data_IF_204445501378
#
_entry.id   IF_204445501378
#
_cell.length_a   1.000
_cell.length_b   1.000
_cell.length_c   1.000
_cell.angle_alpha   90.00
_cell.angle_beta   90.00
_cell.angle_gamma   90.00
#
_symmetry.space_group_name_H-M   'P 1'
#
loop_
_entity.id
_entity.type
_entity.pdbx_description
1 polymer ?
#
# COMPACT_ATOMS: atom_id res chain seq x y z
N UNK A 1 14.85 -1.80 10.35
CA UNK A 1 13.96 -1.40 8.67
C UNK A 1 14.42 -1.55 7.55
N UNK A 2 14.60 -3.31 7.09
CA UNK A 2 15.86 -3.37 5.76
C UNK A 2 15.23 -2.64 4.63
N UNK A 3 16.38 -1.92 4.00
CA UNK A 3 15.80 -1.08 2.80
C UNK A 3 15.09 -2.15 1.64
N UNK A 4 15.29 -3.90 1.52
CA UNK A 4 14.45 -4.42 0.77
C UNK A 4 13.22 -4.47 1.22
N UNK A 5 12.90 -4.12 2.42
CA UNK A 5 10.86 -3.97 2.82
C UNK A 5 10.61 -2.31 1.99
N UNK A 6 11.31 -1.38 1.94
CA UNK A 6 10.97 -0.32 1.94
C UNK A 6 11.08 -0.33 0.24
N UNK A 7 11.65 -0.46 -0.75
CA UNK A 7 11.61 -1.15 -2.17
C UNK A 7 9.97 -1.68 -2.39
N UNK A 8 9.82 -2.74 -1.69
CA UNK A 8 8.37 -3.42 -1.90
C UNK A 8 6.95 -2.45 -1.29
N UNK A 9 7.06 -1.45 -0.89
CA UNK A 9 6.08 -0.78 0.44
C UNK A 9 6.05 0.73 -0.58
N UNK A 10 7.39 1.64 -1.25
CA UNK A 10 7.31 2.52 -1.60
C UNK A 10 6.61 2.71 -3.31
N UNK A 11 6.06 3.38 -3.48
CA UNK A 11 5.81 3.23 -5.09
C UNK A 11 6.75 3.63 -6.03
N UNK A 12 6.84 2.92 -7.16
CA UNK A 12 8.37 3.02 -7.95
C UNK A 12 8.66 4.19 -8.34
N UNK A 13 9.78 4.76 -8.74
CA UNK A 13 10.50 5.68 -8.85
C UNK A 13 9.47 6.04 -10.98
N UNK A 14 8.85 7.18 -11.01
CA UNK A 14 8.65 7.19 -12.36
C UNK A 14 7.08 7.24 -12.00
N UNK A 15 6.58 6.51 -11.54
CA UNK A 15 5.01 6.34 -11.22
C UNK A 15 4.29 7.74 -11.05
N UNK A 16 3.05 7.85 -12.31
CA UNK A 16 2.49 8.48 -11.79
C UNK A 16 1.55 8.70 -10.96
N UNK A 17 1.22 9.43 -10.41
CA UNK A 17 -0.07 9.47 -9.21
C UNK A 17 -1.25 8.61 -9.85
N UNK A 18 -1.77 9.29 -10.83
CA UNK A 18 -2.74 8.77 -11.48
C UNK A 18 -2.75 7.05 -11.99
N UNK A 19 -1.34 6.23 -11.83
CA UNK A 19 -1.32 5.15 -11.51
C UNK A 19 -1.30 4.01 -10.22
N UNK A 20 -1.17 4.83 -9.41
CA UNK A 20 -1.33 4.10 -7.70
C UNK A 20 -2.43 3.78 -7.57
N UNK A 21 -2.88 2.65 -6.58
CA UNK A 21 -4.00 2.17 -6.18
C UNK A 21 -3.58 1.96 -4.82
N UNK A 22 -4.90 2.18 -3.59
CA UNK A 22 -5.08 2.26 -2.46
C UNK A 22 -5.32 0.82 -1.95
N UNK A 23 -4.79 -0.10 -1.05
CA UNK A 23 -5.66 -1.48 -0.40
C UNK A 23 -6.62 -1.03 -0.15
N UNK A 24 -8.32 -1.52 -0.72
CA UNK A 24 -9.39 -0.74 0.67
C UNK A 24 -9.59 -1.39 1.88
N UNK A 25 -8.25 -2.04 2.29
CA UNK A 25 -8.56 -2.71 3.88
C UNK A 25 -7.45 -1.67 4.58
N UNK A 26 -6.43 -1.56 4.21
CA UNK A 26 -5.78 -0.91 5.23
C UNK A 26 -4.81 0.27 4.61
N UNK A 27 -5.30 0.97 3.15
CA UNK A 27 -5.31 2.31 2.69
C UNK A 27 -3.55 2.24 2.15
N UNK A 28 -2.54 1.34 2.23
CA UNK A 28 -1.31 1.23 1.83
C UNK A 28 -1.33 1.29 -0.26
N UNK A 29 -0.50 2.71 -0.19
CA UNK A 29 -0.66 3.38 -1.80
C UNK A 29 0.50 2.60 -2.53
N UNK A 30 0.45 2.04 -3.61
CA UNK A 30 1.32 1.64 -4.26
C UNK A 30 0.85 1.37 -5.95
N UNK A 31 1.39 0.79 -6.94
CA UNK A 31 1.05 0.79 -8.68
C UNK A 31 0.73 -0.88 -7.97
N UNK A 32 -0.18 -0.69 -9.08
CA UNK A 32 -0.62 -1.97 -9.63
C UNK A 32 0.03 -3.37 -9.85
N UNK A 33 1.38 -3.18 -10.48
CA UNK A 33 1.87 -3.97 -10.31
C UNK A 33 2.81 -4.38 -9.40
N UNK A 34 3.30 -3.69 -8.06
CA UNK A 34 3.50 -3.73 -7.24
C UNK A 34 3.06 -4.92 -6.19
N UNK A 35 1.14 -4.68 -6.39
CA UNK A 35 0.25 -5.43 -5.81
C UNK A 35 0.22 -6.93 -5.61
N UNK A 36 0.47 -6.60 -7.99
CA UNK A 36 0.47 -7.93 -8.61
C UNK A 36 2.11 -8.68 -7.96
N UNK A 37 3.03 -8.54 -8.04
CA UNK A 37 3.90 -8.87 -7.64
C UNK A 37 4.46 -9.24 -6.55
N UNK A 38 3.94 -8.24 -5.43
CA UNK A 38 4.36 -8.26 -4.04
C UNK A 38 3.06 -9.07 -3.10
N UNK A 39 1.61 -8.29 -3.54
CA UNK A 39 0.87 -8.18 -2.46
C UNK A 39 0.83 -7.03 -1.65
N UNK A 40 -0.22 -6.85 -0.51
CA UNK A 40 -0.24 -6.24 0.61
C UNK A 40 0.49 -6.72 1.73
N UNK A 41 1.62 -6.12 2.24
CA UNK A 41 1.75 -6.14 3.48
C UNK A 41 1.08 -6.35 4.88
N UNK A 42 0.59 -5.71 3.96
CA UNK A 42 -0.69 -5.33 5.50
C UNK A 42 -1.46 -6.35 5.70
N UNK A 43 -2.42 -6.52 4.81
CA UNK A 43 -3.22 -7.86 4.36
C UNK A 43 -3.11 -9.16 3.33
N UNK A 44 -2.32 -9.62 3.82
CA UNK A 44 -2.13 -11.32 3.38
C UNK A 44 -3.14 -11.40 2.54
N UNK A 45 -4.35 -11.79 3.61
CA UNK A 45 -5.45 -12.31 3.55
C UNK A 45 -6.12 -11.88 2.13
N UNK A 46 -6.09 -10.77 1.62
CA UNK A 46 -6.47 -10.44 0.61
C UNK A 46 -6.23 -11.35 -1.09
N UNK A 47 -4.65 -11.88 -0.85
CA UNK A 47 -4.19 -13.12 -1.53
C UNK A 47 -4.51 -12.00 -2.90
N UNK A 48 -4.01 -10.96 -3.06
CA UNK A 48 -3.56 -9.99 -4.10
C UNK A 48 -2.59 -10.36 -4.83
N UNK A 49 -1.57 -10.91 -4.64
CA UNK A 49 -0.39 -11.91 -5.28
C UNK A 49 -0.46 -12.52 -6.46
N UNK A 50 0.07 -12.21 -7.37
CA UNK A 50 -0.29 -13.28 -8.88
C UNK A 50 -1.64 -13.22 -9.10
N UNK A 51 -2.79 -12.16 -8.57
CA UNK A 51 -4.33 -12.40 -9.00
C UNK A 51 -4.90 -10.81 -9.62
N UNK A 52 -4.64 -10.75 -10.91
CA UNK A 52 -4.56 -9.30 -11.00
C UNK A 52 -5.63 -9.10 -10.85
N UNK A 53 -7.41 -9.81 -11.12
CA UNK A 53 -8.38 -9.73 -11.19
C UNK A 53 -8.58 -9.20 -9.45
N UNK A 54 -8.13 -9.93 -8.62
CA UNK A 54 -8.38 -9.33 -6.90
C UNK A 54 -7.57 -8.19 -6.77
N UNK A 55 -6.13 -7.94 -7.52
CA UNK A 55 -5.93 -6.25 -7.82
C UNK A 55 -7.27 -5.16 -7.56
N UNK A 56 -7.50 -5.56 -8.77
CA UNK A 56 -8.65 -4.60 -9.24
C UNK A 56 -9.24 -4.45 -8.38
N UNK A 57 -10.62 -5.78 -8.01
CA UNK A 57 -11.44 -5.88 -6.75
C UNK A 57 -10.94 -5.33 -5.48
N UNK A 58 -10.02 -5.37 -4.96
CA UNK A 58 -9.33 -5.34 -3.62
C UNK A 58 -8.48 -4.12 -3.53
N UNK A 59 -8.39 -2.97 -4.67
CA UNK A 59 -7.90 -1.86 -4.37
C UNK A 59 -8.60 -0.42 -5.19
N UNK A 60 -8.40 0.59 -5.07
CA UNK A 60 -9.06 1.99 -5.81
C UNK A 60 -8.14 2.76 -6.16
N UNK A 61 -8.67 2.94 -7.31
CA UNK A 61 -7.78 4.46 -7.73
C UNK A 61 -8.04 6.04 -7.61
N UNK A 62 -9.25 5.42 -6.08
CA UNK A 62 -9.90 7.00 -6.21
C UNK A 62 -9.62 7.19 -4.44
N UNK A 63 -8.16 7.40 -4.59
CA UNK A 63 -7.32 7.82 -3.39
C UNK A 63 -7.78 9.94 -3.52
N UNK A 64 -7.33 10.19 -1.92
CA UNK A 64 -6.50 11.32 -2.11
C UNK A 64 -5.85 11.32 -0.98
N UNK A 65 -4.75 12.39 -0.94
CA UNK A 65 -3.63 12.45 0.36
C UNK A 65 -2.82 11.33 0.50
N UNK A 66 -1.41 11.61 0.68
CA UNK A 66 -0.43 10.77 1.03
C UNK A 66 0.36 10.86 2.18
N UNK A 67 0.70 10.13 2.99
CA UNK A 67 1.73 10.24 4.14
C UNK A 67 3.04 9.23 3.84
N UNK A 68 3.57 9.08 4.24
CA UNK A 68 4.57 8.56 4.49
C UNK A 68 5.10 8.03 5.72
N UNK A 69 4.78 7.01 6.43
CA UNK A 69 4.71 6.48 7.52
C UNK A 69 6.31 6.22 8.09
N UNK A 70 6.67 6.50 8.77
CA UNK A 70 8.12 5.86 9.18
C UNK A 70 8.36 5.25 10.75
N UNK A 71 9.17 4.32 11.02
CA UNK A 71 8.94 3.54 12.11
C UNK A 71 7.16 3.24 13.17
N UNK A 72 6.21 2.79 12.34
CA UNK A 72 4.66 2.87 12.71
C UNK A 72 4.73 2.13 14.23
N UNK A 73 5.44 2.02 15.06
CA UNK A 73 5.89 1.55 16.50
C UNK A 73 5.96 2.73 17.02
N UNK A 74 6.78 3.71 16.74
CA UNK A 74 6.96 5.05 17.39
C UNK A 74 5.75 6.09 17.74
N UNK A 75 4.86 5.89 16.50
CA UNK A 75 3.53 6.26 16.67
C UNK A 75 2.36 5.29 16.75
N UNK A 76 2.50 4.31 17.63
CA UNK A 76 1.35 3.20 18.71
C UNK A 76 1.24 3.31 20.07
N UNK A 77 2.39 4.28 20.65
CA UNK A 77 1.53 4.86 21.27
C UNK A 77 0.30 6.31 21.50
N UNK A 78 0.37 6.63 20.51
CA UNK A 78 -0.47 7.65 19.63
C UNK A 78 -1.72 7.12 18.95
N UNK A 79 -2.27 5.79 19.09
CA UNK A 79 -3.77 5.13 18.42
C UNK A 79 -4.02 5.99 17.27
N UNK A 80 -3.90 5.73 15.99
CA UNK A 80 -3.59 6.18 14.94
C UNK A 80 -5.63 7.15 14.21
N UNK A 81 -5.86 7.58 15.35
CA UNK A 81 -6.98 8.48 15.81
C UNK A 81 -6.90 9.68 14.61
N UNK A 82 -6.24 9.51 13.67
CA UNK A 82 -5.82 10.81 12.54
C UNK A 82 -6.52 9.93 11.42
N UNK A 83 -5.92 9.10 11.32
CA UNK A 83 -6.32 8.36 9.76
C UNK A 83 -7.19 7.26 10.17
N UNK A 84 -8.47 7.31 10.34
CA UNK A 84 -9.71 6.42 10.35
C UNK A 84 -10.56 7.43 9.46
#
# INVERSE_FOLDING_TARGET
MDVKTLLKTTPTEGSKTTHLRACIRCRLLKDKQQFLDFGCENCPEAGLRGQASKVITGTTTAWEGMTAIFRPEATAGQKGSWLA
#
